data_IF_187886458718
#
_entry.id   IF_187886458718
#
_cell.length_a   1.000
_cell.length_b   1.000
_cell.length_c   1.000
_cell.angle_alpha   90.00
_cell.angle_beta   90.00
_cell.angle_gamma   90.00
#
_symmetry.space_group_name_H-M   'P 1'
#
loop_
_entity.id
_entity.type
_entity.pdbx_description
1 polymer ?
#
# COMPACT_ATOMS: atom_id res chain seq x y z
N UNK A 1 -12.68 -63.71 21.74
CA UNK A 1 -13.92 -62.32 21.71
C UNK A 1 -13.24 -61.80 20.74
N UNK A 2 -14.24 -61.53 19.62
CA UNK A 2 -13.97 -60.62 18.37
C UNK A 2 -12.68 -60.39 17.70
N UNK A 3 -12.53 -60.44 16.27
CA UNK A 3 -12.05 -59.86 15.79
C UNK A 3 -12.09 -60.08 14.36
N UNK A 4 -13.31 -59.53 13.86
CA UNK A 4 -13.75 -59.74 12.42
C UNK A 4 -12.96 -59.05 10.76
N UNK A 5 -12.87 -60.17 10.48
CA UNK A 5 -12.08 -59.77 8.84
C UNK A 5 -13.06 -60.98 7.88
N UNK A 6 -14.54 -60.04 7.10
CA UNK A 6 -14.59 -60.34 5.63
C UNK A 6 -15.45 -59.50 4.74
N UNK A 7 -14.96 -59.02 4.12
CA UNK A 7 -15.36 -59.08 2.88
C UNK A 7 -16.79 -58.62 2.60
N UNK A 8 -16.98 -57.45 1.80
CA UNK A 8 -18.28 -57.72 0.71
C UNK A 8 -18.60 -56.43 -0.03
N UNK A 9 -17.42 -56.42 -1.07
CA UNK A 9 -18.02 -55.56 -2.55
C UNK A 9 -19.42 -55.43 -2.40
N UNK A 10 -19.61 -53.82 -2.53
CA UNK A 10 -20.70 -53.60 -3.52
C UNK A 10 -20.64 -52.65 -4.75
N UNK A 11 -20.45 -53.01 -5.86
CA UNK A 11 -20.78 -52.52 -7.00
C UNK A 11 -21.79 -52.08 -7.78
N UNK A 12 -21.39 -50.85 -8.50
CA UNK A 12 -22.66 -49.74 -9.57
C UNK A 12 -23.55 -50.81 -9.68
N UNK A 13 -24.80 -49.83 -9.32
CA UNK A 13 -25.36 -49.57 -11.19
C UNK A 13 -26.32 -48.60 -10.84
N UNK A 14 -26.38 -47.92 -11.48
CA UNK A 14 -27.38 -46.94 -12.63
C UNK A 14 -28.48 -47.27 -11.81
N UNK A 15 -29.81 -46.47 -11.45
CA UNK A 15 -31.29 -46.61 -11.73
C UNK A 15 -31.64 -45.10 -11.27
N UNK A 16 -32.14 -43.71 -11.62
CA UNK A 16 -33.03 -43.28 -11.37
C UNK A 16 -33.18 -42.24 -12.92
N UNK A 17 -33.56 -43.02 -13.99
CA UNK A 17 -34.13 -41.92 -15.11
C UNK A 17 -34.97 -40.30 -14.39
N UNK A 18 -34.73 -39.30 -14.36
CA UNK A 18 -35.56 -38.65 -14.46
C UNK A 18 -36.67 -38.28 -15.72
N UNK A 19 -38.21 -37.79 -15.70
CA UNK A 19 -38.59 -37.62 -16.75
C UNK A 19 -38.86 -36.20 -17.14
N UNK A 20 -38.20 -35.61 -17.97
CA UNK A 20 -38.52 -34.40 -18.55
C UNK A 20 -40.08 -34.70 -18.40
N UNK A 21 -41.10 -33.96 -18.65
CA UNK A 21 -42.29 -32.52 -18.76
C UNK A 21 -42.86 -31.77 -18.03
N UNK A 22 -42.33 -30.61 -18.14
CA UNK A 22 -43.77 -29.91 -18.21
C UNK A 22 -43.30 -28.30 -19.03
N UNK A 23 -43.19 -28.07 -20.44
CA UNK A 23 -42.88 -26.77 -20.94
C UNK A 23 -44.01 -26.17 -20.56
N UNK A 24 -44.26 -24.90 -19.33
CA UNK A 24 -44.71 -24.68 -19.48
C UNK A 24 -44.65 -23.16 -19.99
N UNK A 25 -45.02 -22.73 -20.99
CA UNK A 25 -45.26 -21.15 -21.62
C UNK A 25 -45.88 -20.24 -20.71
N UNK A 26 -44.99 -19.91 -19.71
CA UNK A 26 -45.55 -17.99 -19.06
C UNK A 26 -45.69 -17.02 -19.83
N UNK A 27 -46.76 -16.83 -20.06
CA UNK A 27 -47.22 -15.40 -21.56
C UNK A 27 -46.59 -14.31 -20.32
N UNK A 28 -46.42 -13.49 -21.51
CA UNK A 28 -45.26 -12.61 -21.33
C UNK A 28 -46.48 -10.93 -20.61
N UNK A 29 -46.51 -11.05 -19.61
CA UNK A 29 -47.50 -10.15 -19.32
C UNK A 29 -46.52 -8.92 -19.03
N UNK A 30 -46.11 -8.16 -20.28
CA UNK A 30 -45.68 -6.60 -20.21
C UNK A 30 -46.85 -5.74 -19.67
N UNK A 31 -46.39 -5.50 -18.18
CA UNK A 31 -46.81 -4.10 -17.33
C UNK A 31 -46.10 -3.71 -16.50
N UNK A 32 -44.19 -3.13 -16.81
CA UNK A 32 -43.90 -2.42 -16.26
C UNK A 32 -43.78 -0.75 -16.47
N UNK A 33 -45.07 -0.42 -15.84
CA UNK A 33 -44.70 1.06 -15.64
C UNK A 33 -43.28 1.75 -15.13
N UNK A 34 -42.42 2.48 -16.29
CA UNK A 34 -41.58 2.57 -16.05
C UNK A 34 -41.71 3.69 -15.24
N UNK A 35 -41.92 3.51 -13.76
CA UNK A 35 -41.49 4.90 -13.09
C UNK A 35 -40.26 5.71 -12.74
N UNK A 36 -40.15 6.79 -13.78
CA UNK A 36 -38.72 7.25 -13.79
C UNK A 36 -38.65 8.12 -12.42
N UNK A 37 -38.08 7.21 -11.74
CA UNK A 37 -37.75 7.49 -10.30
C UNK A 37 -36.36 8.62 -10.48
N UNK A 38 -36.35 9.73 -11.33
CA UNK A 38 -35.08 10.97 -11.02
C UNK A 38 -34.92 11.37 -10.09
N UNK A 39 -34.08 11.01 -9.07
CA UNK A 39 -33.41 11.15 -7.80
C UNK A 39 -33.78 12.50 -7.12
N UNK A 40 -34.53 12.17 -5.96
CA UNK A 40 -34.74 13.03 -4.84
C UNK A 40 -33.63 13.09 -3.99
N UNK A 41 -31.84 13.68 -4.70
CA UNK A 41 -31.19 13.76 -3.44
C UNK A 41 -30.01 14.55 -3.88
N UNK A 42 -30.36 15.96 -3.26
CA UNK A 42 -29.61 17.05 -4.01
C UNK A 42 -27.85 16.61 -4.61
N UNK A 43 -27.82 17.10 -5.29
CA UNK A 43 -26.61 17.41 -6.03
C UNK A 43 -25.22 16.79 -5.70
N UNK A 44 -24.79 15.80 -5.12
CA UNK A 44 -23.75 14.69 -5.04
C UNK A 44 -23.47 14.30 -6.93
N UNK A 45 -22.56 14.96 -7.14
CA UNK A 45 -22.33 15.10 -9.00
C UNK A 45 -21.50 13.49 -8.54
N UNK A 46 -22.01 12.57 -9.11
CA UNK A 46 -21.29 11.39 -8.67
C UNK A 46 -20.29 11.26 -9.99
N UNK A 47 -19.09 10.67 -9.05
CA UNK A 47 -17.69 10.56 -10.03
C UNK A 47 -17.97 10.15 -11.50
N UNK A 48 -17.59 10.79 -12.23
CA UNK A 48 -17.27 10.22 -13.71
C UNK A 48 -16.27 8.70 -13.74
N UNK A 49 -15.89 8.19 -14.29
CA UNK A 49 -15.38 6.72 -14.28
C UNK A 49 -14.24 7.01 -15.02
N UNK A 50 -13.71 8.35 -15.96
CA UNK A 50 -13.10 9.23 -16.11
C UNK A 50 -12.16 9.78 -15.11
N UNK A 51 -12.63 10.62 -14.35
CA UNK A 51 -12.17 10.97 -13.23
C UNK A 51 -11.51 10.61 -12.09
N UNK A 52 -12.12 9.18 -11.89
CA UNK A 52 -11.80 8.44 -10.77
C UNK A 52 -10.09 7.86 -11.78
N UNK A 53 -10.45 7.38 -12.60
CA UNK A 53 -8.59 6.70 -13.32
C UNK A 53 -7.94 8.11 -13.21
N UNK A 54 -8.39 9.12 -13.51
CA UNK A 54 -7.11 10.21 -13.46
C UNK A 54 -6.57 10.75 -11.96
N UNK A 55 -7.61 10.37 -11.27
CA UNK A 55 -7.12 10.80 -9.45
C UNK A 55 -6.11 9.16 -9.03
N UNK A 56 -6.19 7.71 -9.59
CA UNK A 56 -5.82 6.82 -9.61
C UNK A 56 -4.30 7.00 -10.02
N UNK A 57 -4.54 7.55 -11.42
CA UNK A 57 -2.98 7.78 -12.35
C UNK A 57 -2.12 8.82 -11.53
N UNK A 58 -2.43 9.74 -10.87
CA UNK A 58 -1.98 10.63 -10.29
C UNK A 58 -1.45 10.27 -8.99
N UNK A 59 -2.20 9.08 -8.14
CA UNK A 59 -1.37 8.60 -7.19
C UNK A 59 -0.77 7.73 -7.49
N UNK A 60 -0.40 7.16 -8.54
CA UNK A 60 0.30 6.34 -9.10
C UNK A 60 1.77 7.08 -9.18
N UNK A 61 1.86 8.46 -9.90
CA UNK A 61 3.15 9.01 -9.92
C UNK A 61 3.53 9.96 -9.05
N UNK A 62 2.49 9.85 -7.78
CA UNK A 62 2.81 10.46 -6.75
C UNK A 62 4.01 9.72 -6.11
N UNK A 63 3.44 8.70 -5.73
CA UNK A 63 4.58 7.17 -5.01
C UNK A 63 5.81 7.01 -6.01
N UNK A 64 6.83 6.89 -5.38
CA UNK A 64 8.20 6.85 -5.60
C UNK A 64 7.87 5.27 -6.68
N UNK A 65 8.11 5.37 -8.05
CA UNK A 65 7.83 4.08 -9.17
C UNK A 65 9.06 3.00 -9.16
N UNK A 66 8.51 2.15 -8.42
CA UNK A 66 9.30 0.85 -8.24
C UNK A 66 9.55 0.00 -9.97
N UNK A 67 10.84 -0.27 -10.21
CA UNK A 67 10.90 -1.17 -11.00
C UNK A 67 10.00 -1.94 -11.23
N UNK A 68 9.47 -1.86 -12.61
CA UNK A 68 8.52 -3.06 -13.40
C UNK A 68 8.45 -4.39 -13.04
N UNK A 69 9.07 -5.12 -12.27
CA UNK A 69 9.23 -6.48 -11.46
C UNK A 69 7.88 -6.52 -11.24
N UNK A 70 6.96 -7.29 -12.06
CA UNK A 70 5.08 -7.56 -11.59
C UNK A 70 5.33 -7.95 -10.30
N UNK A 71 6.18 -8.77 -9.51
CA UNK A 71 6.15 -8.90 -8.00
C UNK A 71 6.70 -7.86 -6.85
N UNK A 72 6.78 -6.74 -7.35
CA UNK A 72 6.75 -5.41 -6.83
C UNK A 72 6.04 -4.15 -6.34
N UNK A 73 4.90 -4.78 -7.15
CA UNK A 73 3.50 -4.07 -6.63
C UNK A 73 3.26 -4.44 -5.38
N UNK A 74 3.36 -2.48 -4.28
CA UNK A 74 3.12 -2.83 -2.93
C UNK A 74 2.03 -2.88 -2.74
N UNK A 75 1.76 -3.15 -1.32
CA UNK A 75 0.34 -3.89 -1.04
C UNK A 75 -0.20 -2.41 -0.42
N UNK A 76 0.37 -1.18 -0.29
CA UNK A 76 -0.54 -0.13 -0.55
C UNK A 76 -1.03 0.04 -1.84
N UNK A 77 -0.85 0.23 -3.18
CA UNK A 77 -1.35 0.32 -4.46
C UNK A 77 -2.27 -0.95 -4.10
N UNK A 78 -2.20 -1.84 -3.95
CA UNK A 78 -3.37 -3.35 -4.04
C UNK A 78 -4.74 -2.45 -3.23
N UNK A 79 -4.49 -1.78 -1.60
CA UNK A 79 -5.59 -1.17 -0.93
C UNK A 79 -6.08 0.10 -1.55
N UNK A 80 -5.03 0.74 -2.10
CA UNK A 80 -5.63 1.75 -2.54
C UNK A 80 -6.93 1.41 -3.76
N UNK A 81 -6.52 0.64 -4.99
CA UNK A 81 -7.26 0.00 -5.88
C UNK A 81 -8.60 -0.32 -5.31
N UNK A 82 -8.87 -1.29 -4.46
CA UNK A 82 -9.51 -1.64 -3.73
C UNK A 82 -10.43 -0.54 -3.05
N UNK A 83 -10.09 -0.08 -2.41
CA UNK A 83 -11.04 0.96 -1.98
C UNK A 83 -11.57 1.98 -2.85
N UNK A 84 -11.04 2.27 -3.77
CA UNK A 84 -11.28 2.96 -5.20
C UNK A 84 -12.15 2.32 -5.78
N UNK A 85 -12.24 0.86 -6.33
CA UNK A 85 -13.05 -0.21 -7.02
C UNK A 85 -14.28 -0.72 -6.08
N UNK A 86 -13.84 0.07 -4.39
CA UNK A 86 -15.00 -0.87 -3.40
C UNK A 86 -16.75 -0.18 -3.78
N UNK A 87 -17.73 -0.73 -3.90
CA UNK A 87 -19.43 0.10 -4.32
C UNK A 87 -19.50 0.78 -3.30
N UNK A 88 -18.97 0.55 -1.61
CA UNK A 88 -18.99 2.20 -0.77
C UNK A 88 -18.50 2.74 -0.76
N UNK A 89 -17.68 3.47 -1.99
CA UNK A 89 -17.34 4.43 -2.80
C UNK A 89 -16.72 5.63 -1.88
N UNK A 90 -15.35 5.30 -1.82
CA UNK A 90 -14.57 6.76 -1.33
C UNK A 90 -15.20 7.99 -1.84
N UNK A 91 -15.45 8.77 -1.24
CA UNK A 91 -15.90 10.11 -1.82
C UNK A 91 -15.00 10.76 -2.69
N UNK A 92 -14.97 11.17 -3.87
CA UNK A 92 -14.17 11.64 -4.76
C UNK A 92 -13.51 13.13 -3.82
N UNK A 93 -13.85 13.80 -3.04
CA UNK A 93 -13.09 14.66 -2.25
C UNK A 93 -12.50 14.42 -2.15
N UNK A 94 -12.61 12.95 -0.83
CA UNK A 94 -11.19 12.67 0.04
C UNK A 94 -10.71 12.24 -0.97
N UNK A 95 -10.46 11.08 -2.17
CA UNK A 95 -9.69 10.83 -2.78
C UNK A 95 -8.92 11.72 -2.92
N UNK A 96 -9.34 13.16 -3.41
CA UNK A 96 -8.58 14.40 -3.77
C UNK A 96 -7.63 14.99 -3.04
N UNK A 97 -8.45 14.83 -1.84
CA UNK A 97 -7.87 15.51 -0.34
C UNK A 97 -6.65 14.86 -0.06
N UNK A 98 -6.05 13.07 -0.25
CA UNK A 98 -5.34 12.67 0.45
C UNK A 98 -4.37 12.55 -1.03
N UNK A 99 -5.04 12.95 -2.37
CA UNK A 99 -3.97 13.12 -3.40
C UNK A 99 -3.15 14.70 -2.95
N UNK A 100 -3.59 15.57 -2.82
CA UNK A 100 -3.13 16.75 -2.64
C UNK A 100 -1.94 16.31 -1.65
N UNK A 101 -2.44 15.73 -0.02
CA UNK A 101 -1.24 15.43 0.87
C UNK A 101 0.42 14.89 0.64
N UNK A 102 -0.63 13.53 -0.27
CA UNK A 102 1.12 12.96 -1.13
C UNK A 102 1.68 13.74 -1.62
N UNK A 103 0.95 14.62 -2.31
CA UNK A 103 2.06 15.68 -2.96
C UNK A 103 2.69 16.74 -2.31
N UNK A 104 2.22 17.13 -1.34
CA UNK A 104 2.60 18.23 -0.51
C UNK A 104 3.58 17.62 0.79
N UNK A 105 3.62 16.12 0.64
CA UNK A 105 4.85 15.17 1.22
C UNK A 105 5.98 15.27 0.59
N UNK A 106 5.79 15.13 -0.74
CA UNK A 106 7.14 14.60 -1.96
C UNK A 106 7.81 16.74 -1.59
N UNK A 107 7.12 17.26 -1.78
CA UNK A 107 7.66 18.16 -1.69
C UNK A 107 7.99 19.27 -0.52
N UNK A 108 7.65 18.82 0.42
CA UNK A 108 7.89 18.45 2.03
C UNK A 108 9.37 17.72 2.29
N UNK A 109 9.56 16.57 1.55
CA UNK A 109 11.14 15.97 1.32
C UNK A 109 11.80 17.06 0.44
N UNK A 110 11.55 17.34 -0.21
CA UNK A 110 12.51 18.38 -1.16
C UNK A 110 13.06 19.54 -0.74
N UNK A 111 12.11 20.29 0.03
CA UNK A 111 12.14 21.19 0.90
C UNK A 111 13.28 20.86 2.22
N UNK A 112 12.98 20.14 3.11
CA UNK A 112 14.11 19.50 3.92
C UNK A 112 15.31 19.33 3.04
N UNK A 113 15.63 18.39 2.57
CA UNK A 113 16.99 18.45 1.72
C UNK A 113 17.53 19.25 0.69
N UNK A 114 17.02 20.20 0.66
CA UNK A 114 17.49 21.70 -0.15
C UNK A 114 17.46 22.92 1.38
N UNK A 115 16.77 23.17 2.13
CA UNK A 115 17.02 23.96 3.33
C UNK A 115 17.87 23.31 4.28
N UNK A 116 17.99 22.31 4.72
CA UNK A 116 18.75 21.34 5.70
C UNK A 116 19.48 20.44 4.90
N UNK A 117 20.51 20.87 3.92
CA UNK A 117 22.29 19.61 3.58
C UNK A 117 22.50 18.93 5.05
N UNK A 118 22.39 19.85 6.10
CA UNK A 118 23.67 19.03 7.62
C UNK A 118 22.45 17.92 7.98
N UNK A 119 20.87 18.10 7.39
CA UNK A 119 20.29 17.27 8.43
C UNK A 119 20.90 15.83 9.16
N UNK A 120 21.60 14.91 8.22
CA UNK A 120 22.02 13.68 8.36
C UNK A 120 23.31 13.63 8.35
N UNK A 121 23.97 15.05 9.18
CA UNK A 121 25.53 14.79 9.18
C UNK A 121 25.60 15.09 10.67
N UNK A 122 26.06 14.12 11.89
CA UNK A 122 26.68 14.50 13.17
C UNK A 122 27.33 15.86 13.04
N UNK A 123 27.03 16.43 14.33
CA UNK A 123 27.80 17.58 14.91
C UNK A 123 29.27 17.61 15.07
N UNK A 124 29.91 16.81 15.40
CA UNK A 124 31.17 16.04 15.20
C UNK A 124 31.55 15.92 13.54
N UNK A 125 31.11 15.30 13.13
CA UNK A 125 32.04 14.87 11.67
C UNK A 125 31.63 16.62 11.10
N UNK A 126 30.10 17.41 10.87
CA UNK A 126 30.61 18.65 10.58
C UNK A 126 31.68 19.25 10.91
N UNK A 127 32.10 19.63 12.17
CA UNK A 127 33.53 20.49 13.20
C UNK A 127 34.64 19.54 12.19
N UNK A 128 34.68 18.06 12.38
CA UNK A 128 35.65 17.84 11.88
C UNK A 128 35.88 18.14 10.10
N UNK A 129 35.04 18.27 9.76
CA UNK A 129 35.07 18.86 7.89
C UNK A 129 35.52 20.35 8.04
N UNK A 130 35.00 20.65 8.44
CA UNK A 130 35.22 22.19 8.81
C UNK A 130 36.49 23.00 9.09
N UNK A 131 36.90 21.89 10.14
CA UNK A 131 38.58 21.89 10.35
C UNK A 131 39.69 21.53 9.41
N UNK A 132 39.31 20.50 8.52
CA UNK A 132 39.83 20.02 7.49
C UNK A 132 39.70 20.88 6.35
N UNK A 133 38.53 21.44 5.84
CA UNK A 133 38.88 22.74 5.38
C UNK A 133 39.37 23.70 5.48
N UNK A 134 40.14 24.21 6.35
CA UNK A 134 41.07 25.29 6.84
C UNK A 134 42.61 24.57 7.01
N UNK A 135 42.45 22.91 6.68
CA UNK A 135 43.46 22.33 7.36
C UNK A 135 44.42 22.49 8.49
N UNK A 136 43.27 22.12 9.41
CA UNK A 136 43.58 22.01 10.58
C UNK A 136 42.84 20.65 10.80
N UNK A 137 43.47 19.93 11.84
CA UNK A 137 42.91 18.41 12.26
C UNK A 137 42.72 18.74 13.62
N UNK A 138 41.00 18.11 13.93
CA UNK A 138 40.15 18.16 15.44
C UNK A 138 40.99 17.03 15.87
N UNK A 139 41.20 17.62 17.15
CA UNK A 139 41.51 16.53 18.41
C UNK A 139 40.53 15.19 18.54
N UNK A 140 40.67 14.06 18.42
CA UNK A 140 40.02 12.63 19.14
C UNK A 140 39.39 13.55 20.15
N UNK A 141 37.66 13.34 20.22
CA UNK A 141 37.03 13.96 21.84
C UNK A 141 37.43 12.65 22.88
N UNK A 142 37.49 13.29 24.05
CA UNK A 142 37.92 12.35 25.10
C UNK A 142 36.62 11.98 25.69
N UNK A 143 36.23 10.58 24.95
CA UNK A 143 34.73 10.40 25.57
C UNK A 143 34.78 10.18 27.34
N UNK A 144 34.67 10.88 27.47
CA UNK A 144 34.14 10.80 29.14
C UNK A 144 32.99 9.75 29.84
N UNK A 145 33.53 8.39 29.13
CA UNK A 145 32.56 7.75 29.89
C UNK A 145 32.41 6.74 30.83
N UNK A 146 32.12 7.89 31.46
CA UNK A 146 31.60 6.51 33.33
C UNK A 146 31.53 5.28 32.71
N UNK A 147 32.63 4.33 32.35
CA UNK A 147 32.64 2.88 31.90
C UNK A 147 34.00 2.39 31.60
N UNK A 148 34.66 2.33 32.49
CA UNK A 148 36.28 2.10 32.68
C UNK A 148 35.68 -0.15 32.51
N UNK A 149 36.91 0.39 31.11
CA UNK A 149 37.83 -0.93 30.69
C UNK A 149 38.89 -0.67 30.06
N UNK A 150 39.59 -0.61 30.97
CA UNK A 150 40.94 -0.34 30.36
C UNK A 150 41.74 -1.06 29.58
N UNK A 151 42.05 -0.94 28.47
CA UNK A 151 43.32 -1.16 27.58
C UNK A 151 44.38 0.17 27.33
N UNK A 152 45.56 0.39 27.99
CA UNK A 152 46.40 1.64 27.89
C UNK A 152 47.29 0.59 27.11
N UNK A 153 47.16 0.99 25.64
CA UNK A 153 48.52 1.02 24.73
C UNK A 153 48.92 1.99 24.89
N UNK A 154 50.20 2.74 25.02
CA UNK A 154 51.42 4.02 25.17
C UNK A 154 52.34 3.63 24.58
N UNK A 155 53.04 4.65 23.83
CA UNK A 155 53.84 3.85 23.20
C UNK A 155 55.08 4.08 24.14
N UNK A 156 56.46 2.95 23.84
CA UNK A 156 57.45 2.73 24.07
C UNK A 156 57.87 3.69 23.47
N UNK A 157 58.79 4.34 24.14
CA UNK A 157 59.94 5.51 24.50
C UNK A 157 61.21 4.38 24.37
N UNK A 158 62.09 4.83 23.55
CA UNK A 158 63.34 4.16 23.30
C UNK A 158 64.73 4.07 24.54
#
# INVERSE_FOLDING_TARGET
TLGDKAESELSSTDVFALPEFFKVKSSKRQHHSHVNSSNIYGNYTMATPTKLRSIYRSFLREMPSRSLSERSRSPLQKRIRNTIASESGTPVEQAEQFLHYVKAQRMYATLLERYNPGMNMEEEERVRLTARRVGMELPEEYAISGTDDGSGDGPKRQ
#
